data_IF_563097675081
#
_entry.id   IF_563097675081
#
_cell.length_a   1.000
_cell.length_b   1.000
_cell.length_c   1.000
_cell.angle_alpha   90.00
_cell.angle_beta   90.00
_cell.angle_gamma   90.00
#
_symmetry.space_group_name_H-M   'P 1'
#
loop_
_entity.id
_entity.type
_entity.pdbx_description
1 polymer ?
#
# COMPACT_ATOMS: atom_id res chain seq x y z
N UNK A 1 -11.66 -34.31 10.77
CA UNK A 1 -11.29 -34.37 9.62
C UNK A 1 -10.08 -33.56 10.87
N UNK A 2 -8.61 -34.03 10.53
CA UNK A 2 -7.44 -33.66 11.18
C UNK A 2 -7.07 -32.28 11.04
N UNK A 3 -6.25 -31.28 12.02
CA UNK A 3 -5.89 -30.20 11.39
C UNK A 3 -4.80 -29.74 10.38
N UNK A 4 -3.97 -31.19 10.13
CA UNK A 4 -3.45 -31.25 9.19
C UNK A 4 -3.80 -31.40 7.84
N UNK A 5 -5.71 -31.44 7.54
CA UNK A 5 -6.19 -32.13 6.15
C UNK A 5 -6.59 -30.06 5.77
N UNK A 6 -7.14 -29.80 6.80
CA UNK A 6 -7.17 -28.00 7.06
C UNK A 6 -6.59 -27.15 7.01
N UNK A 7 -5.23 -27.34 7.04
CA UNK A 7 -3.72 -26.84 7.05
C UNK A 7 -3.20 -26.68 5.01
N UNK A 8 -3.53 -27.97 4.64
CA UNK A 8 -3.34 -28.90 3.70
C UNK A 8 -3.95 -28.00 1.94
N UNK A 9 -5.66 -28.32 2.69
CA UNK A 9 -6.39 -27.54 1.70
C UNK A 9 -6.20 -25.94 2.06
N UNK A 10 -5.69 -24.95 2.95
CA UNK A 10 -6.07 -23.73 2.65
C UNK A 10 -4.92 -23.43 2.04
N UNK A 11 -3.57 -23.91 2.23
CA UNK A 11 -2.49 -24.17 1.08
C UNK A 11 -2.93 -24.34 0.12
N UNK A 12 -3.66 -24.85 -0.46
CA UNK A 12 -3.96 -25.39 -1.95
C UNK A 12 -4.71 -24.76 -2.21
N UNK A 13 -5.75 -24.04 -1.67
CA UNK A 13 -6.35 -22.45 -1.97
C UNK A 13 -5.74 -21.00 -2.01
N UNK A 14 -4.80 -20.74 -1.26
CA UNK A 14 -3.89 -19.84 -1.62
C UNK A 14 -2.64 -20.30 -2.52
N UNK A 15 -2.51 -21.29 -2.65
CA UNK A 15 -1.58 -21.51 -3.86
C UNK A 15 -2.55 -21.23 -5.29
N UNK A 16 -3.68 -21.91 -5.33
CA UNK A 16 -4.84 -21.53 -6.78
C UNK A 16 -4.82 -19.82 -6.89
N UNK A 17 -4.82 -19.05 -6.03
CA UNK A 17 -4.97 -17.80 -5.80
C UNK A 17 -3.53 -16.91 -6.32
N UNK A 18 -2.12 -17.78 -6.14
CA UNK A 18 -1.48 -17.30 -6.77
C UNK A 18 -0.82 -17.65 -7.96
N UNK A 19 -1.27 -18.51 -8.68
CA UNK A 19 -0.66 -18.74 -9.96
C UNK A 19 -1.89 -18.13 -10.96
N UNK A 20 -0.92 -16.40 -10.83
CA UNK A 20 -1.08 -15.75 -11.77
C UNK A 20 0.33 -17.08 -12.68
N UNK A 21 -0.79 -16.71 -14.72
CA UNK A 21 -0.26 -17.05 -15.20
C UNK A 21 1.12 -15.99 -15.77
N UNK A 22 1.60 -16.60 -16.56
CA UNK A 22 3.26 -16.20 -17.02
C UNK A 22 2.51 -14.99 -18.17
N UNK A 23 2.35 -13.90 -17.19
CA UNK A 23 1.99 -12.57 -18.67
C UNK A 23 3.14 -11.80 -19.20
N UNK A 24 3.04 -12.31 -20.89
CA UNK A 24 4.10 -11.45 -21.67
C UNK A 24 3.68 -10.20 -21.78
N UNK A 25 4.60 -9.00 -20.72
CA UNK A 25 4.02 -7.52 -20.99
C UNK A 25 3.74 -7.17 -22.16
N UNK A 26 2.85 -7.19 -23.42
CA UNK A 26 2.70 -6.32 -24.74
C UNK A 26 2.88 -4.60 -24.62
N UNK A 27 2.71 -4.22 -25.40
CA UNK A 27 2.28 -2.56 -24.76
C UNK A 27 0.99 -2.93 -25.56
N UNK A 28 0.03 -2.46 -24.23
CA UNK A 28 -1.52 -2.33 -24.86
C UNK A 28 -1.84 -0.97 -25.87
N UNK A 29 -2.26 -1.10 -26.65
CA UNK A 29 -2.97 0.81 -27.04
C UNK A 29 -3.69 1.50 -26.16
N UNK A 30 -4.57 0.62 -25.55
CA UNK A 30 -5.73 1.10 -24.72
C UNK A 30 -4.99 1.82 -23.27
N UNK A 31 -5.56 3.20 -23.22
CA UNK A 31 -5.10 4.23 -21.80
C UNK A 31 -6.50 4.32 -20.86
N UNK A 32 -7.35 3.71 -21.64
CA UNK A 32 -8.75 3.69 -20.64
C UNK A 32 -8.72 3.75 -19.99
N UNK A 33 -9.01 3.93 -18.54
CA UNK A 33 -9.72 3.13 -17.63
C UNK A 33 -11.00 3.42 -17.27
N UNK A 34 -11.90 3.05 -17.05
CA UNK A 34 -14.01 3.06 -16.72
C UNK A 34 -13.66 3.29 -15.30
N UNK A 35 -14.44 4.09 -14.15
CA UNK A 35 -15.19 4.02 -12.80
C UNK A 35 -16.55 3.49 -13.14
N UNK A 36 -16.72 2.67 -12.11
CA UNK A 36 -17.94 2.50 -12.09
C UNK A 36 -18.08 2.88 -10.33
N UNK A 37 -19.53 3.52 -9.97
CA UNK A 37 -19.77 3.62 -9.10
C UNK A 37 -19.85 2.36 -7.85
N UNK A 38 -20.08 2.30 -7.34
CA UNK A 38 -20.08 0.75 -5.72
C UNK A 38 -20.48 1.86 -4.47
N UNK A 39 -21.88 0.96 -4.05
CA UNK A 39 -21.54 1.13 -2.10
C UNK A 39 -20.93 0.43 -1.87
N UNK A 40 -20.69 1.49 -0.28
CA UNK A 40 -20.18 1.12 0.88
C UNK A 40 -20.28 -0.52 1.24
N UNK A 41 -21.65 -0.10 1.34
CA UNK A 41 -22.27 -1.45 2.29
C UNK A 41 -23.87 -1.94 0.99
N UNK A 42 -23.85 -2.86 0.00
CA UNK A 42 -25.25 -3.19 -0.50
C UNK A 42 -26.28 -3.22 0.07
N UNK A 43 -26.48 -3.82 1.50
CA UNK A 43 -27.78 -4.30 2.28
C UNK A 43 -27.85 -3.19 3.24
N UNK A 44 -27.11 -1.96 3.57
CA UNK A 44 -27.28 -0.75 4.07
C UNK A 44 -26.40 0.52 3.27
N UNK A 45 -26.98 0.81 2.32
CA UNK A 45 -26.79 1.99 1.39
C UNK A 45 -26.30 3.50 2.28
N UNK A 46 -26.94 3.36 3.39
CA UNK A 46 -27.02 4.27 4.06
C UNK A 46 -25.78 4.67 5.10
N UNK A 47 -24.87 3.45 5.64
CA UNK A 47 -23.77 3.65 6.19
C UNK A 47 -22.77 3.98 5.86
N UNK A 48 -21.61 5.16 6.59
CA UNK A 48 -21.19 5.74 5.86
C UNK A 48 -19.66 5.59 6.93
N UNK A 49 -19.95 4.92 8.01
CA UNK A 49 -18.59 5.06 9.36
C UNK A 49 -18.44 3.77 9.31
N UNK A 50 -17.35 3.83 8.99
CA UNK A 50 -16.19 2.75 9.39
C UNK A 50 -15.43 3.03 10.83
N UNK A 51 -15.54 2.47 11.67
CA UNK A 51 -14.11 2.79 12.40
C UNK A 51 -14.42 4.64 12.72
N UNK A 52 -12.89 4.79 12.62
CA UNK A 52 -12.70 6.52 12.28
C UNK A 52 -13.23 6.93 11.32
N UNK A 53 -13.15 6.12 10.18
CA UNK A 53 -12.97 6.38 8.84
C UNK A 53 -14.69 6.70 8.20
N UNK A 54 -15.13 8.21 7.73
CA UNK A 54 -16.04 8.33 6.80
C UNK A 54 -15.76 8.11 5.29
N UNK A 55 -16.47 6.76 4.52
CA UNK A 55 -16.87 6.80 3.43
C UNK A 55 -17.70 8.00 2.36
N UNK A 56 -16.53 8.58 1.60
CA UNK A 56 -16.91 9.30 0.55
C UNK A 56 -17.72 8.58 -0.68
N UNK A 57 -16.82 7.87 -1.27
CA UNK A 57 -16.97 7.08 -2.25
C UNK A 57 -16.42 5.73 -2.89
N UNK A 58 -17.12 5.30 -4.01
CA UNK A 58 -15.86 3.85 -4.23
C UNK A 58 -16.36 3.49 -5.57
N UNK A 59 -15.40 2.84 -5.81
CA UNK A 59 -15.47 2.40 -7.96
C UNK A 59 -14.77 1.21 -7.95
N UNK A 60 -15.37 0.86 -8.88
CA UNK A 60 -14.51 -0.31 -9.94
C UNK A 60 -14.23 -0.03 -10.82
N UNK A 61 -12.55 0.07 -10.99
CA UNK A 61 -11.86 0.79 -12.20
C UNK A 61 -11.66 -0.97 -12.55
N UNK A 62 -12.08 -0.49 -14.45
CA UNK A 62 -11.84 -1.61 -15.46
C UNK A 62 -11.14 -0.68 -16.59
N UNK A 63 -9.99 -1.59 -17.44
CA UNK A 63 -9.19 -1.05 -18.68
C UNK A 63 -9.13 -2.68 -19.61
N UNK A 64 -9.51 -2.12 -20.66
CA UNK A 64 -9.55 -3.01 -22.05
C UNK A 64 -7.87 -3.38 -22.02
N UNK A 65 -7.19 -2.23 -21.56
CA UNK A 65 -5.33 -3.00 -21.12
C UNK A 65 -5.02 -3.76 -20.59
N UNK A 66 -4.60 -5.25 -21.13
CA UNK A 66 -3.78 -6.24 -20.20
C UNK A 66 -3.13 -6.13 -19.46
N UNK A 67 -2.15 -5.01 -19.30
CA UNK A 67 -1.48 -4.86 -18.21
C UNK A 67 -1.97 -3.87 -16.90
N UNK A 68 -3.64 -3.68 -17.29
CA UNK A 68 -4.22 -3.06 -15.93
C UNK A 68 -4.64 -3.73 -15.14
N UNK A 69 -4.11 -4.13 -13.94
CA UNK A 69 -4.67 -4.83 -12.98
C UNK A 69 -3.36 -5.53 -11.90
N UNK A 70 -3.33 -6.26 -10.90
CA UNK A 70 -2.02 -6.56 -10.17
C UNK A 70 -1.55 -5.58 -8.99
N UNK A 71 -2.60 -4.47 -8.93
CA UNK A 71 -2.27 -3.51 -8.26
C UNK A 71 -1.17 -3.58 -6.99
N UNK A 72 -0.31 -3.07 -6.29
CA UNK A 72 0.72 -3.21 -5.43
C UNK A 72 0.45 -2.11 -4.61
N UNK A 73 0.74 -1.19 -4.88
CA UNK A 73 1.00 0.35 -4.14
C UNK A 73 0.42 1.48 -4.75
N UNK A 74 0.25 2.18 -3.83
CA UNK A 74 -1.25 3.88 -4.46
C UNK A 74 -0.14 5.33 -3.43
N UNK A 75 -0.04 5.69 -4.93
CA UNK A 75 0.76 7.39 -4.73
C UNK A 75 -0.72 8.20 -5.01
N UNK A 76 -0.86 9.27 -4.23
CA UNK A 76 -1.21 10.37 -4.80
C UNK A 76 -0.27 11.67 -4.77
N UNK A 77 -1.24 12.70 -6.18
CA UNK A 77 -0.35 13.23 -6.11
C UNK A 77 -1.33 15.13 -6.06
N UNK A 78 -0.87 15.74 -6.67
CA UNK A 78 -1.88 16.73 -6.52
C UNK A 78 -2.72 16.53 -7.45
N UNK A 79 -3.94 17.43 -7.38
CA UNK A 79 -5.16 17.83 -7.83
C UNK A 79 -6.03 16.27 -8.68
N UNK A 80 -5.77 14.95 -7.38
CA UNK A 80 -6.47 14.03 -7.29
C UNK A 80 -5.79 13.04 -8.67
N UNK A 81 -4.36 13.43 -9.15
CA UNK A 81 -3.69 12.39 -9.69
C UNK A 81 -2.91 11.16 -8.84
N UNK A 82 -2.84 10.34 -9.77
CA UNK A 82 -2.78 8.99 -9.13
C UNK A 82 -1.54 8.37 -9.78
N UNK A 83 -0.47 7.83 -8.89
CA UNK A 83 0.07 6.77 -9.78
C UNK A 83 0.22 5.68 -8.74
N UNK A 84 -0.03 4.14 -9.49
CA UNK A 84 0.13 3.05 -9.15
C UNK A 84 1.14 2.33 -9.92
N UNK A 85 1.75 1.14 -8.74
CA UNK A 85 2.54 0.15 -9.56
C UNK A 85 1.94 -1.30 -9.64
N UNK A 86 2.17 -2.10 -10.35
CA UNK A 86 1.25 -3.56 -10.33
C UNK A 86 2.68 -4.55 -10.14
N UNK A 87 2.61 -5.64 -9.32
CA UNK A 87 3.18 -7.19 -9.62
C UNK A 87 3.99 -7.66 -10.57
N UNK A 88 3.29 -6.79 -11.67
CA UNK A 88 3.50 -7.47 -13.44
C UNK A 88 4.66 -6.09 -14.20
N UNK A 89 5.04 -5.28 -12.79
CA UNK A 89 6.11 -4.31 -13.41
C UNK A 89 5.50 -3.03 -14.51
N UNK A 90 4.62 -2.60 -13.89
CA UNK A 90 3.65 -1.77 -14.78
C UNK A 90 3.20 -0.32 -13.87
N UNK A 91 3.74 0.46 -14.64
CA UNK A 91 2.83 1.62 -13.87
C UNK A 91 2.00 2.67 -14.61
N UNK A 92 0.89 2.81 -13.64
CA UNK A 92 -0.23 3.67 -13.67
C UNK A 92 -0.76 4.42 -13.51
N UNK A 93 -0.48 5.41 -14.35
CA UNK A 93 -1.03 6.88 -14.12
C UNK A 93 -2.39 7.32 -14.53
N UNK A 94 -3.45 7.80 -13.11
CA UNK A 94 -4.91 8.09 -13.79
C UNK A 94 -5.20 9.55 -12.90
N UNK A 95 -5.73 10.32 -12.99
CA UNK A 95 -6.81 10.82 -12.64
C UNK A 95 -8.10 10.92 -12.32
N UNK A 96 -8.64 10.95 -10.81
CA UNK A 96 -10.07 10.85 -10.71
C UNK A 96 -10.48 12.46 -10.77
N UNK A 97 -11.65 12.63 -11.36
CA UNK A 97 -12.30 13.80 -11.70
C UNK A 97 -13.77 14.18 -10.51
N UNK A 98 -13.80 15.31 -10.25
CA UNK A 98 -14.55 15.69 -9.07
C UNK A 98 -16.48 14.75 -9.64
N UNK A 99 -16.12 14.25 -10.64
CA UNK A 99 -17.53 13.80 -11.12
C UNK A 99 -17.42 11.69 -10.48
N UNK A 100 -15.83 11.71 -10.07
CA UNK A 100 -16.11 10.23 -9.90
C UNK A 100 -15.22 9.66 -11.47
N UNK A 101 -15.14 10.23 -12.24
CA UNK A 101 -14.95 9.54 -13.88
C UNK A 101 -13.02 9.33 -14.16
N UNK A 102 -12.71 8.49 -14.74
CA UNK A 102 -10.94 8.16 -14.77
C UNK A 102 -10.76 9.16 -16.15
N UNK A 103 -9.34 10.20 -16.00
CA UNK A 103 -8.52 10.58 -16.89
C UNK A 103 -7.67 10.92 -16.57
N UNK A 104 -7.03 11.22 -18.09
CA UNK A 104 -5.10 10.94 -18.13
C UNK A 104 -4.65 9.94 -17.54
N UNK A 105 -5.52 8.84 -17.90
CA UNK A 105 -4.84 7.27 -17.89
C UNK A 105 -3.47 6.85 -18.92
N UNK A 106 -2.59 6.51 -18.35
CA UNK A 106 -1.18 6.24 -18.74
C UNK A 106 -1.39 4.62 -18.21
N UNK A 107 -0.72 4.02 -18.77
CA UNK A 107 -0.20 2.51 -18.60
C UNK A 107 0.91 1.77 -19.26
N UNK A 108 1.77 1.49 -18.55
CA UNK A 108 3.13 1.68 -18.93
C UNK A 108 4.47 0.84 -18.20
N UNK A 109 4.79 -0.29 -18.67
CA UNK A 109 5.57 -1.02 -17.86
C UNK A 109 6.71 0.13 -17.49
N UNK A 110 7.34 -0.14 -16.10
CA UNK A 110 8.12 0.04 -15.57
C UNK A 110 9.61 0.07 -16.18
N UNK A 111 10.49 1.42 -16.83
CA UNK A 111 11.84 1.33 -17.38
C UNK A 111 12.60 0.19 -16.98
N UNK A 112 13.54 -0.12 -18.18
CA UNK A 112 14.01 -1.56 -17.39
C UNK A 112 13.68 -2.47 -17.07
N UNK A 113 12.32 -2.85 -17.30
CA UNK A 113 11.51 -4.25 -17.00
C UNK A 113 11.08 -4.71 -18.04
N UNK A 114 11.32 -4.31 -19.04
CA UNK A 114 10.60 -5.17 -20.22
C UNK A 114 11.51 -5.85 -21.26
N UNK A 115 11.35 -6.53 -22.37
CA UNK A 115 11.89 -7.26 -22.85
C UNK A 115 12.27 -8.71 -23.09
N UNK A 116 12.35 -9.91 -23.84
CA UNK A 116 12.41 -11.06 -23.79
C UNK A 116 13.21 -11.91 -22.19
N UNK A 117 14.26 -11.11 -21.44
CA UNK A 117 14.91 -11.56 -20.66
C UNK A 117 14.27 -10.94 -19.34
N UNK A 118 13.76 -10.44 -19.00
CA UNK A 118 13.04 -10.00 -18.15
C UNK A 118 12.09 -10.90 -17.42
N UNK A 119 12.41 -11.60 -16.51
CA UNK A 119 11.67 -12.50 -15.55
C UNK A 119 10.64 -11.64 -15.22
N UNK A 120 9.09 -12.64 -14.62
CA UNK A 120 8.32 -12.28 -13.63
C UNK A 120 9.03 -11.40 -12.67
N UNK A 121 10.22 -12.78 -11.68
CA UNK A 121 10.97 -12.00 -10.61
C UNK A 121 12.06 -10.76 -10.42
N UNK A 122 11.45 -10.58 -11.87
CA UNK A 122 12.94 -8.38 -12.02
C UNK A 122 11.49 -8.27 -11.75
N UNK A 123 10.40 -8.22 -12.02
CA UNK A 123 9.05 -6.95 -12.60
C UNK A 123 8.06 -7.71 -11.29
N UNK A 124 8.34 -8.29 -10.37
CA UNK A 124 7.58 -8.51 -8.58
C UNK A 124 7.84 -7.17 -7.90
N UNK A 125 7.21 -5.78 -8.23
CA UNK A 125 7.05 -5.09 -7.63
C UNK A 125 5.78 -4.60 -6.60
N UNK A 126 5.86 -4.51 -5.27
CA UNK A 126 5.47 -3.95 -4.11
C UNK A 126 5.08 -3.04 -3.77
N UNK A 127 6.35 -2.25 -3.07
CA UNK A 127 6.46 -0.86 -2.45
C UNK A 127 6.26 0.14 -3.40
N UNK A 128 5.98 1.60 -2.75
CA UNK A 128 5.91 2.71 -3.96
C UNK A 128 6.22 3.94 -2.71
N UNK A 129 7.43 4.85 -2.93
CA UNK A 129 7.33 5.88 -2.16
C UNK A 129 7.72 6.62 -3.55
N UNK A 130 7.75 8.26 -2.85
CA UNK A 130 7.64 9.30 -3.55
C UNK A 130 8.71 10.56 -2.89
N UNK A 131 8.74 11.08 -3.15
CA UNK A 131 9.87 12.28 -3.12
C UNK A 131 9.08 13.62 -4.22
N UNK A 132 7.85 14.34 -3.25
CA UNK A 132 7.69 15.51 -4.05
C UNK A 132 8.82 16.87 -4.33
N UNK A 133 9.79 16.83 -3.79
CA UNK A 133 10.53 18.12 -3.93
C UNK A 133 11.44 17.67 -5.08
N UNK A 134 12.04 16.39 -4.86
CA UNK A 134 12.77 16.08 -6.91
C UNK A 134 11.64 15.11 -7.55
N UNK A 135 10.71 14.75 -7.14
CA UNK A 135 9.69 14.10 -8.37
C UNK A 135 10.32 12.68 -8.41
N UNK A 136 11.13 12.19 -7.74
CA UNK A 136 11.55 11.06 -7.44
C UNK A 136 10.69 9.46 -7.18
N UNK A 137 10.70 8.57 -7.46
CA UNK A 137 10.34 7.25 -6.86
C UNK A 137 11.05 6.47 -6.41
N UNK A 138 10.12 5.25 -5.59
CA UNK A 138 11.25 4.49 -5.21
C UNK A 138 10.30 3.31 -5.40
N UNK A 139 10.79 2.15 -5.85
CA UNK A 139 10.15 1.09 -5.99
C UNK A 139 10.73 -0.48 -5.79
N UNK A 140 10.12 -1.22 -4.49
CA UNK A 140 10.89 -2.29 -3.89
C UNK A 140 9.79 -3.40 -4.89
N UNK A 141 11.31 -4.46 -5.07
CA UNK A 141 10.89 -5.40 -5.95
C UNK A 141 10.85 -6.81 -4.74
N UNK A 142 10.12 -7.70 -4.60
CA UNK A 142 10.01 -8.93 -3.63
C UNK A 142 10.78 -9.91 -4.36
N UNK A 143 11.04 -10.23 -5.53
CA UNK A 143 11.47 -11.43 -6.26
C UNK A 143 13.08 -11.34 -6.39
N UNK A 144 13.66 -10.13 -6.07
CA UNK A 144 15.05 -9.92 -6.05
C UNK A 144 15.57 -9.29 -4.78
N UNK A 145 14.50 -8.90 -4.03
CA UNK A 145 14.71 -8.07 -2.53
C UNK A 145 15.52 -6.77 -3.14
N UNK A 146 15.15 -6.09 -4.01
CA UNK A 146 16.14 -4.80 -4.29
C UNK A 146 14.88 -3.85 -4.74
N UNK A 147 15.74 -2.41 -4.69
CA UNK A 147 14.99 -0.89 -4.63
C UNK A 147 15.57 -0.45 -5.94
N UNK A 148 14.72 0.24 -6.52
CA UNK A 148 15.03 1.03 -7.84
C UNK A 148 14.47 2.48 -7.43
N UNK A 149 15.41 3.40 -7.78
CA UNK A 149 14.88 4.80 -7.91
C UNK A 149 14.71 5.30 -9.66
N UNK A 150 13.57 6.02 -10.26
CA UNK A 150 13.31 6.70 -10.99
C UNK A 150 13.34 7.79 -11.15
N UNK A 151 13.39 8.57 -12.05
CA UNK A 151 13.07 9.59 -12.18
C UNK A 151 11.81 10.16 -12.07
N UNK A 152 11.85 11.67 -12.25
CA UNK A 152 9.81 12.13 -12.40
C UNK A 152 9.14 11.59 -13.82
N UNK A 153 7.87 11.38 -13.70
CA UNK A 153 7.41 10.53 -14.22
C UNK A 153 7.65 8.77 -15.18
N UNK A 154 8.54 8.44 -14.19
CA UNK A 154 9.32 7.13 -14.58
C UNK A 154 9.94 7.30 -16.21
N UNK A 155 10.55 8.33 -16.07
CA UNK A 155 11.41 8.69 -17.34
C UNK A 155 12.60 7.75 -17.85
N UNK A 156 13.13 7.29 -16.55
CA UNK A 156 14.28 6.03 -16.23
C UNK A 156 14.58 5.86 -15.05
N UNK A 157 15.37 4.80 -14.94
CA UNK A 157 15.66 4.27 -13.61
C UNK A 157 17.18 4.99 -13.78
N UNK A 158 16.94 5.29 -12.18
CA UNK A 158 18.31 6.43 -11.94
C UNK A 158 19.25 5.68 -11.25
N UNK A 159 18.81 4.39 -10.21
CA UNK A 159 19.30 3.72 -9.31
C UNK A 159 18.78 2.34 -8.92
N UNK A 160 20.04 1.38 -8.57
CA UNK A 160 19.45 0.46 -8.03
C UNK A 160 20.28 -0.29 -7.00
N UNK A 161 19.83 -0.50 -5.92
CA UNK A 161 20.36 -1.66 -4.47
C UNK A 161 19.71 -2.37 -4.25
N UNK A 162 20.19 -3.60 -3.72
CA UNK A 162 19.79 -4.74 -2.86
C UNK A 162 20.80 -5.05 -1.84
N UNK A 163 19.94 -4.20 -0.49
CA UNK A 163 20.21 -3.76 0.74
C UNK A 163 20.49 -5.29 1.41
N UNK A 164 21.55 -5.89 2.24
CA UNK A 164 22.11 -6.53 2.56
C UNK A 164 21.72 -7.52 3.41
N UNK A 165 20.64 -6.25 4.00
CA UNK A 165 19.45 -6.65 4.99
C UNK A 165 18.46 -7.09 5.04
N UNK A 166 18.26 -6.85 3.31
CA UNK A 166 17.28 -7.98 2.53
C UNK A 166 17.21 -9.14 2.34
N UNK A 167 18.78 -9.86 1.81
CA UNK A 167 19.32 -10.96 1.27
C UNK A 167 18.66 -11.89 1.69
N UNK A 168 18.66 -12.27 3.14
CA UNK A 168 18.15 -13.30 3.98
C UNK A 168 16.98 -13.60 3.94
N UNK A 169 15.70 -12.72 3.64
CA UNK A 169 14.50 -12.88 3.10
C UNK A 169 14.08 -14.63 2.37
N UNK A 170 13.31 -15.04 2.86
CA UNK A 170 12.39 -16.14 1.46
C UNK A 170 12.01 -15.16 0.36
N UNK A 171 12.69 -15.96 -0.55
CA UNK A 171 12.35 -15.08 -2.31
C UNK A 171 10.98 -14.75 -2.55
N UNK A 172 10.29 -15.28 -1.68
CA UNK A 172 8.74 -15.13 -1.68
C UNK A 172 7.89 -13.95 -0.73
N UNK A 173 9.01 -13.12 0.15
CA UNK A 173 9.01 -12.46 1.18
C UNK A 173 9.56 -11.43 1.23
N UNK A 174 9.21 -10.33 0.37
CA UNK A 174 9.95 -9.08 0.01
C UNK A 174 9.70 -7.69 0.82
N UNK A 175 9.87 -6.76 0.71
CA UNK A 175 9.78 -5.35 0.92
C UNK A 175 8.35 -5.32 0.23
N UNK A 176 7.51 -5.52 0.98
CA UNK A 176 5.60 -4.80 0.81
C UNK A 176 5.43 -3.78 0.59
N UNK A 177 6.23 -2.54 1.35
CA UNK A 177 5.79 -1.30 1.66
C UNK A 177 7.35 -0.87 1.58
N UNK A 178 7.43 0.49 0.83
CA UNK A 178 8.51 1.37 1.62
C UNK A 178 7.79 2.76 0.96
N UNK A 179 8.23 3.86 2.25
CA UNK A 179 7.65 4.49 2.51
C UNK A 179 8.55 5.64 2.65
N UNK A 180 8.84 7.05 2.20
CA UNK A 180 9.51 8.12 2.53
C UNK A 180 9.04 9.18 3.63
N UNK A 181 10.09 9.38 4.88
CA UNK A 181 9.57 10.33 5.83
C UNK A 181 9.63 11.89 5.30
N UNK A 182 8.88 12.66 6.13
CA UNK A 182 9.09 14.45 5.72
C UNK A 182 10.40 14.75 5.83
N UNK A 183 11.32 13.97 6.83
CA UNK A 183 12.75 14.35 7.22
C UNK A 183 13.61 13.66 6.13
N UNK A 184 13.31 12.70 5.19
CA UNK A 184 13.96 12.49 4.08
C UNK A 184 14.30 10.89 4.54
N UNK A 185 14.19 10.43 5.53
CA UNK A 185 14.85 9.09 5.67
C UNK A 185 13.49 8.09 5.27
N UNK A 186 13.55 6.84 5.38
CA UNK A 186 12.96 5.97 4.51
C UNK A 186 12.67 4.89 5.70
N UNK A 187 11.50 3.99 5.32
CA UNK A 187 11.02 2.65 5.83
C UNK A 187 10.39 1.98 5.11
N UNK A 188 11.02 0.27 5.53
CA UNK A 188 10.84 -0.35 4.64
C UNK A 188 10.27 -1.30 5.35
N UNK A 189 9.25 -1.61 5.49
CA UNK A 189 8.29 -3.42 5.71
C UNK A 189 8.08 -4.33 5.17
N UNK A 190 8.69 -5.80 5.45
CA UNK A 190 8.67 -7.04 4.88
C UNK A 190 7.66 -7.72 5.16
N UNK A 191 7.30 -8.61 3.92
CA UNK A 191 5.99 -9.51 4.33
C UNK A 191 6.53 -10.59 5.44
N UNK A 192 6.10 -11.28 6.53
CA UNK A 192 6.45 -12.07 7.48
C UNK A 192 6.59 -13.69 7.01
N UNK A 193 7.40 -14.22 7.84
CA UNK A 193 6.75 -15.76 7.64
C UNK A 193 5.47 -16.28 8.67
N UNK A 194 5.97 -15.56 9.78
CA UNK A 194 4.65 -14.96 10.62
C UNK A 194 3.87 -13.82 10.59
N UNK A 195 2.34 -14.17 10.41
CA UNK A 195 1.54 -13.22 10.53
C UNK A 195 1.30 -12.27 11.51
N UNK A 196 2.55 -12.55 12.90
CA UNK A 196 2.45 -11.71 14.07
C UNK A 196 3.56 -10.57 13.52
N UNK A 197 4.83 -10.90 12.93
CA UNK A 197 6.02 -9.44 13.48
C UNK A 197 6.49 -9.56 11.93
N UNK A 198 6.32 -8.52 11.25
CA UNK A 198 7.24 -7.81 10.47
C UNK A 198 9.00 -7.92 10.84
N UNK A 199 9.93 -8.22 10.17
CA UNK A 199 10.87 -7.56 10.01
C UNK A 199 10.80 -6.12 8.54
N UNK A 200 11.60 -4.99 9.78
CA UNK A 200 11.09 -3.93 9.10
C UNK A 200 13.13 -2.60 9.06
N UNK A 201 13.18 -2.15 8.67
CA UNK A 201 13.94 -0.77 8.58
C UNK A 201 14.24 0.57 8.36
N UNK A 202 14.58 1.40 8.99
CA UNK A 202 14.81 2.87 8.67
C UNK A 202 15.96 2.79 8.10
N UNK A 203 15.93 3.31 7.34
CA UNK A 203 17.20 4.02 6.83
C UNK A 203 17.30 5.79 6.79
N UNK A 204 18.39 5.95 6.93
CA UNK A 204 18.87 7.59 7.45
C UNK A 204 18.92 8.51 6.44
N UNK A 205 18.32 8.11 4.90
CA UNK A 205 17.99 8.74 3.93
C UNK A 205 18.35 7.64 2.38
N UNK A 206 17.98 8.33 1.82
CA UNK A 206 17.69 7.10 0.48
C UNK A 206 18.77 5.94 0.26
N UNK A 207 17.79 4.96 0.05
CA UNK A 207 18.38 3.36 0.34
C UNK A 207 19.32 3.32 -0.93
N UNK A 208 19.86 3.99 -1.78
CA UNK A 208 20.61 4.06 -2.93
C UNK A 208 21.97 4.15 -2.32
N UNK A 209 21.58 5.07 -1.45
CA UNK A 209 23.00 6.39 -1.43
C UNK A 209 24.04 5.22 -0.43
N UNK A 210 25.04 4.89 -0.83
CA UNK A 210 26.19 4.06 -0.30
C UNK A 210 26.74 4.83 1.10
N UNK A 211 26.15 6.04 1.39
CA UNK A 211 26.14 6.53 3.18
C UNK A 211 24.99 6.56 3.65
N UNK A 212 24.01 5.78 3.59
CA UNK A 212 22.79 5.41 4.22
C UNK A 212 23.36 4.48 4.88
N UNK A 213 22.68 4.81 6.33
CA UNK A 213 22.46 4.16 7.50
C UNK A 213 21.62 2.92 7.16
N UNK A 214 21.37 2.01 8.31
CA UNK A 214 19.99 1.20 8.72
C UNK A 214 20.33 1.07 9.84
N UNK A 215 18.66 1.05 10.68
CA UNK A 215 18.14 0.91 11.71
C UNK A 215 17.01 -0.70 11.60
N UNK A 216 17.73 -1.61 12.08
CA UNK A 216 16.13 -2.86 11.89
C UNK A 216 15.85 -2.74 12.94
N UNK A 217 14.39 -3.27 12.87
CA UNK A 217 12.93 -2.56 13.81
C UNK A 217 12.40 -4.12 13.49
N UNK A 218 11.44 -3.83 14.04
CA UNK A 218 10.13 -5.08 14.02
C UNK A 218 9.01 -4.69 14.09
N UNK A 219 7.91 -4.60 12.82
CA UNK A 219 7.02 -3.72 13.35
C UNK A 219 5.53 -5.17 13.44
N UNK A 220 4.46 -5.08 14.44
CA UNK A 220 3.69 -5.94 14.90
C UNK A 220 2.64 -5.52 13.63
N UNK A 221 1.42 -6.29 13.21
CA UNK A 221 0.36 -5.66 12.38
C UNK A 221 -0.56 -6.22 13.63
N UNK A 222 -1.80 -5.75 13.06
CA UNK A 222 -3.33 -6.31 14.17
C UNK A 222 -3.10 -7.92 13.76
N UNK A 223 -3.42 -9.02 15.15
CA UNK A 223 -3.61 -9.96 14.72
C UNK A 223 -3.74 -11.02 13.62
N UNK A 224 -3.42 -11.75 12.76
CA UNK A 224 -3.55 -11.96 11.54
C UNK A 224 -3.89 -11.52 10.49
N UNK A 225 -3.48 -10.33 10.41
CA UNK A 225 -2.93 -9.36 9.34
C UNK A 225 -1.73 -8.99 8.98
N UNK A 226 -1.73 -8.62 7.43
CA UNK A 226 0.44 -8.59 7.34
C UNK A 226 -0.28 -7.12 6.76
N UNK A 227 1.02 -6.03 6.33
CA UNK A 227 1.21 -5.07 6.54
C UNK A 227 1.45 -4.98 4.69
N UNK A 228 0.22 -4.42 3.91
CA UNK A 228 0.34 -4.78 2.61
C UNK A 228 0.82 -2.82 1.80
N UNK A 229 0.43 -1.68 2.39
CA UNK A 229 1.11 -0.52 2.27
C UNK A 229 1.40 0.57 3.28
N UNK A 230 1.52 1.91 3.02
CA UNK A 230 1.58 2.69 4.00
C UNK A 230 1.98 4.05 3.15
N UNK A 231 1.22 4.96 4.25
CA UNK A 231 1.52 6.32 3.75
C UNK A 231 1.75 7.65 4.56
N UNK A 232 2.66 8.16 4.70
CA UNK A 232 2.98 9.85 5.48
C UNK A 232 2.01 10.60 5.46
N UNK A 233 1.28 11.04 6.75
CA UNK A 233 0.63 11.89 6.74
C UNK A 233 1.25 13.44 6.84
N UNK A 234 0.36 14.57 6.82
CA UNK A 234 1.13 15.67 6.86
C UNK A 234 1.01 16.26 7.93
N UNK A 235 0.35 15.27 9.24
CA UNK A 235 0.87 15.74 10.35
C UNK A 235 1.61 14.91 11.67
N UNK A 236 2.38 13.90 10.58
CA UNK A 236 3.57 13.49 10.99
C UNK A 236 3.56 11.85 11.55
N UNK A 237 1.84 11.66 11.47
CA UNK A 237 1.25 10.38 11.42
C UNK A 237 1.72 9.28 10.32
N UNK A 238 1.73 8.25 10.10
CA UNK A 238 1.70 6.99 9.11
C UNK A 238 0.59 6.29 9.15
N UNK A 239 -0.33 6.47 8.02
CA UNK A 239 -1.65 5.40 7.61
C UNK A 239 -1.10 4.16 7.19
N UNK A 240 -1.37 2.91 7.86
CA UNK A 240 -0.74 1.46 7.20
C UNK A 240 -1.74 0.66 6.75
N UNK A 241 -1.82 0.21 6.08
CA UNK A 241 -3.25 -0.81 5.40
C UNK A 241 -2.74 -2.18 5.77
N UNK A 242 -3.74 -3.02 6.39
CA UNK A 242 -3.15 -4.44 6.46
C UNK A 242 -4.36 -5.37 6.08
N UNK A 243 -4.08 -5.90 5.82
CA UNK A 243 -5.18 -7.33 5.18
C UNK A 243 -4.69 -8.26 5.55
N UNK A 244 -5.90 -9.18 5.45
CA UNK A 244 -5.77 -10.90 5.67
C UNK A 244 -7.27 -11.27 4.92
N UNK A 245 -7.09 -12.67 4.77
CA UNK A 245 -7.98 -13.66 4.06
C UNK A 245 -8.28 -14.22 5.48
N UNK A 246 -10.15 -14.71 5.52
CA UNK A 246 -10.70 -15.00 6.26
C UNK A 246 -11.48 -16.22 6.14
N UNK A 247 -11.82 -17.37 6.14
CA UNK A 247 -12.47 -18.45 5.47
C UNK A 247 -13.69 -18.41 6.46
N UNK A 248 -14.83 -18.58 6.27
CA UNK A 248 -15.49 -18.06 4.79
C UNK A 248 -15.54 -16.67 4.28
N UNK A 249 -15.28 -15.91 5.08
CA UNK A 249 -15.84 -14.42 4.83
C UNK A 249 -15.03 -13.58 3.84
N UNK A 250 -13.90 -14.16 3.45
CA UNK A 250 -12.86 -13.61 2.14
C UNK A 250 -11.93 -12.72 2.35
N UNK A 251 -11.91 -12.21 1.93
CA UNK A 251 -10.66 -10.38 2.23
C UNK A 251 -11.41 -9.56 3.44
N UNK A 252 -10.43 -9.49 4.53
CA UNK A 252 -10.80 -8.28 5.12
C UNK A 252 -9.47 -7.17 5.13
N UNK A 253 -9.46 -5.64 5.61
CA UNK A 253 -8.92 -4.89 5.81
C UNK A 253 -9.06 -4.03 6.66
N UNK A 254 -7.63 -3.33 7.40
CA UNK A 254 -7.56 -2.79 8.56
C UNK A 254 -6.93 -1.37 8.22
N UNK A 255 -7.32 -0.41 8.44
CA UNK A 255 -6.77 1.06 8.36
C UNK A 255 -5.95 0.97 9.80
N UNK A 256 -4.67 1.27 10.42
CA UNK A 256 -3.85 1.58 11.60
C UNK A 256 -3.23 2.81 11.39
N UNK A 257 -3.35 3.65 11.87
CA UNK A 257 -2.11 4.98 12.60
C UNK A 257 -1.12 4.61 13.51
N UNK A 258 -0.04 4.78 13.09
CA UNK A 258 1.44 4.65 13.72
C UNK A 258 1.60 6.38 13.88
N UNK A 259 2.00 6.77 15.56
CA UNK A 259 2.14 7.89 16.13
C UNK A 259 3.30 8.42 15.77
N UNK A 260 3.70 9.80 15.39
CA UNK A 260 4.92 10.37 15.39
C UNK A 260 6.23 9.93 16.67
N UNK A 261 5.51 9.65 17.84
CA UNK A 261 6.87 9.65 18.73
C UNK A 261 6.62 7.83 18.76
N UNK A 262 5.76 6.96 18.16
CA UNK A 262 6.59 5.99 18.08
C UNK A 262 7.44 5.77 16.60
N UNK A 263 7.43 6.64 15.75
CA UNK A 263 8.29 6.81 14.67
C UNK A 263 9.70 6.95 15.26
N UNK A 264 9.84 8.00 15.96
CA UNK A 264 10.84 8.78 17.22
C UNK A 264 11.14 7.97 17.90
N UNK A 265 10.41 6.53 18.54
CA UNK A 265 11.16 5.53 19.29
C UNK A 265 11.46 4.29 18.39
N UNK A 266 11.78 4.29 17.09
CA UNK A 266 12.27 3.18 16.39
C UNK A 266 13.91 3.33 16.72
N UNK A 267 14.36 2.25 17.28
CA UNK A 267 15.71 1.45 17.57
C UNK A 267 15.97 0.47 17.20
N UNK A 268 17.11 -0.06 17.48
CA UNK A 268 17.86 -1.53 17.15
C UNK A 268 16.62 -2.52 17.76
N UNK A 269 16.35 -3.14 16.90
CA UNK A 269 15.25 -4.55 17.97
C UNK A 269 14.00 -3.98 18.48
N UNK A 270 13.85 -2.58 18.26
CA UNK A 270 12.88 -2.51 18.55
C UNK A 270 11.07 -3.24 17.88
N UNK A 271 10.00 -3.26 19.12
CA UNK A 271 8.97 -3.61 18.12
C UNK A 271 7.86 -2.28 18.22
N UNK A 272 7.36 -2.14 16.95
CA UNK A 272 6.33 -1.11 16.91
C UNK A 272 4.97 -1.87 16.21
N UNK A 273 4.29 -0.61 17.15
CA UNK A 273 2.95 -1.60 16.31
C UNK A 273 1.98 -0.16 15.65
N UNK A 274 0.86 -0.03 15.52
CA UNK A 274 -0.01 0.72 15.19
C UNK A 274 -1.45 0.89 15.84
N UNK A 275 -2.14 1.64 16.04
CA UNK A 275 -3.35 2.01 16.60
C UNK A 275 -4.38 1.30 15.07
N UNK A 276 -5.68 0.07 15.44
CA UNK A 276 -6.73 0.59 14.76
C UNK A 276 -7.52 1.35 14.26
N UNK A 277 -7.36 2.21 13.45
CA UNK A 277 -9.21 3.23 13.26
C UNK A 277 -10.01 2.51 12.24
N UNK A 278 -10.22 1.55 11.77
CA UNK A 278 -10.90 1.48 10.77
C UNK A 278 -10.92 -0.26 10.11
N UNK A 279 -12.18 -0.62 10.00
CA UNK A 279 -12.31 -2.06 9.68
C UNK A 279 -12.93 -2.44 8.92
N UNK A 280 -12.67 -2.93 7.31
CA UNK A 280 -13.33 -3.16 6.35
C UNK A 280 -13.39 -4.81 6.45
N UNK A 281 -14.55 -5.83 6.21
CA UNK A 281 -14.83 -6.68 6.32
C UNK A 281 -16.55 -7.07 5.49
N UNK A 282 -16.81 -8.51 5.36
CA UNK A 282 -17.94 -8.59 4.84
C UNK A 282 -19.12 -8.04 5.89
N UNK A 283 -20.29 -7.46 6.01
CA UNK A 283 -21.00 -7.14 4.29
C UNK A 283 -20.30 -5.72 3.65
N UNK A 284 -19.43 -5.28 4.30
CA UNK A 284 -18.95 -3.87 3.44
C UNK A 284 -17.77 -4.29 2.28
N UNK A 285 -18.12 -3.76 1.40
CA UNK A 285 -17.17 -3.40 0.16
C UNK A 285 -15.66 -4.51 0.49
N UNK A 286 -15.48 -4.65 -0.11
CA UNK A 286 -13.94 -5.00 0.72
C UNK A 286 -13.34 -6.15 -0.72
N UNK A 287 -12.09 -6.02 -0.99
CA UNK A 287 -11.57 -6.86 -1.96
C UNK A 287 -9.80 -6.76 -1.18
N UNK A 288 -9.22 -7.59 -2.06
CA UNK A 288 -7.53 -7.88 -2.14
C UNK A 288 -7.05 -6.15 -1.60
N UNK A 289 -7.08 -5.75 -0.87
CA UNK A 289 -6.40 -4.28 -0.08
C UNK A 289 -4.86 -4.01 -0.25
N UNK A 290 -4.55 -3.54 -1.29
CA UNK A 290 -3.09 -3.56 -1.36
C UNK A 290 -2.17 -1.94 -1.71
N UNK A 291 -3.01 -0.87 -1.92
CA UNK A 291 -2.02 0.55 -2.02
C UNK A 291 -3.09 1.14 -1.07
N UNK A 292 -2.72 2.55 -0.62
CA UNK A 292 -3.26 3.25 0.15
C UNK A 292 -2.17 4.47 -0.25
N UNK A 293 -3.27 5.58 -0.26
CA UNK A 293 -2.55 7.34 -0.45
C UNK A 293 -3.36 8.20 0.22
N UNK A 294 -2.90 9.38 0.12
CA UNK A 294 -3.46 10.27 1.08
C UNK A 294 -3.54 11.60 0.14
N UNK A 295 -4.46 12.16 0.04
CA UNK A 295 -4.93 13.70 -0.12
C UNK A 295 -5.29 14.56 0.53
N UNK A 296 -5.04 15.99 0.44
CA UNK A 296 -5.45 16.88 1.14
C UNK A 296 -6.24 17.93 0.46
N UNK A 297 -7.27 18.30 1.05
CA UNK A 297 -8.38 19.15 0.31
C UNK A 297 -8.70 20.07 0.93
N UNK A 298 -7.95 21.46 0.92
CA UNK A 298 -8.46 21.93 2.28
C UNK A 298 -7.64 21.80 3.51
N UNK A 299 -8.61 21.87 4.69
CA UNK A 299 -8.23 21.01 6.00
C UNK A 299 -8.21 19.55 5.71
N UNK A 300 -9.05 18.96 5.15
CA UNK A 300 -9.39 17.39 5.05
C UNK A 300 -8.61 16.74 4.36
N UNK A 301 -8.29 15.56 5.34
CA UNK A 301 -7.63 14.63 4.78
C UNK A 301 -8.44 13.74 3.88
N UNK A 302 -8.11 12.60 3.44
CA UNK A 302 -8.97 11.66 3.11
C UNK A 302 -7.81 10.71 2.48
N UNK A 303 -8.23 9.30 2.58
CA UNK A 303 -7.16 8.33 2.52
C UNK A 303 -7.75 7.61 1.21
N UNK A 304 -7.03 6.80 0.48
CA UNK A 304 -7.71 5.99 -0.47
C UNK A 304 -7.18 4.64 -0.36
N UNK A 305 -7.63 4.19 -0.63
CA UNK A 305 -7.78 2.35 -0.46
C UNK A 305 -7.79 2.35 -2.06
N UNK A 306 -6.89 0.90 -2.16
CA UNK A 306 -6.64 0.51 -3.62
C UNK A 306 -6.36 -0.90 -3.65
N UNK A 307 -7.60 -1.93 -3.79
CA UNK A 307 -7.71 -3.71 -4.27
C UNK A 307 -7.00 -3.43 -5.45
N UNK A 308 -6.46 -5.04 -5.53
CA UNK A 308 -5.91 -5.71 -6.79
C UNK A 308 -6.35 -6.96 -6.97
N UNK A 309 -6.74 -6.80 -8.28
CA UNK A 309 -7.72 -8.22 -9.02
C UNK A 309 -6.84 -9.44 -9.21
N UNK A 310 -5.46 -9.34 -8.74
CA UNK A 310 -4.53 -10.71 -9.34
C UNK A 310 -4.44 -11.04 -10.55
N UNK A 311 -5.37 -10.03 -11.67
CA UNK A 311 -5.67 -10.38 -13.25
C UNK A 311 -6.68 -11.59 -12.68
N UNK A 312 -7.60 -11.69 -12.13
CA UNK A 312 -8.45 -12.44 -11.91
C UNK A 312 -9.94 -11.96 -12.15
N UNK A 313 -10.92 -13.02 -12.50
CA UNK A 313 -12.39 -12.40 -13.17
C UNK A 313 -12.78 -12.72 -11.89
N UNK A 314 -11.98 -12.84 -10.84
CA UNK A 314 -12.68 -13.65 -9.30
C UNK A 314 -12.69 -11.98 -8.08
N UNK A 315 -11.90 -11.31 -8.37
CA UNK A 315 -11.39 -9.89 -8.00
C UNK A 315 -11.31 -9.02 -8.76
N UNK A 316 -11.42 -7.86 -8.15
CA UNK A 316 -11.69 -6.17 -8.66
C UNK A 316 -10.76 -5.31 -8.49
N UNK A 317 -10.44 -4.43 -9.16
CA UNK A 317 -9.91 -3.23 -8.87
C UNK A 317 -10.86 -2.27 -7.80
N UNK A 318 -10.80 -1.88 -6.80
CA UNK A 318 -11.64 -1.18 -6.12
C UNK A 318 -11.27 0.04 -5.65
N UNK A 319 -11.24 1.02 -5.88
CA UNK A 319 -10.70 2.49 -5.48
C UNK A 319 -11.95 2.90 -4.47
N UNK A 320 -11.02 3.39 -3.28
CA UNK A 320 -12.40 3.64 -2.00
C UNK A 320 -11.35 5.15 -1.59
N UNK A 321 -12.57 5.93 -1.43
CA UNK A 321 -12.33 7.09 -0.46
C UNK A 321 -12.79 7.13 0.33
N UNK A 322 -12.06 7.70 1.62
CA UNK A 322 -12.29 7.86 3.04
C UNK A 322 -12.16 9.46 3.41
N UNK A 323 -13.10 10.01 4.15
CA UNK A 323 -12.30 10.87 5.05
C UNK A 323 -11.91 10.59 6.42
N UNK A 324 -10.67 11.14 6.51
CA UNK A 324 -10.32 11.08 8.06
C UNK A 324 -10.62 12.21 8.72
N UNK A 325 -11.23 12.07 9.95
CA UNK A 325 -11.74 13.14 10.72
C UNK A 325 -10.07 13.45 11.56
N UNK A 326 -10.32 14.69 11.37
CA UNK A 326 -9.74 15.76 12.79
C UNK A 326 -9.63 15.05 13.90
N UNK A 327 -8.74 14.76 14.31
CA UNK A 327 -8.53 14.30 15.87
C UNK A 327 -8.46 15.71 17.07
N UNK A 328 -9.62 15.46 17.70
CA UNK A 328 -10.10 16.40 18.28
C UNK A 328 -8.99 16.74 19.47
N UNK A 329 -8.46 18.10 19.13
CA UNK A 329 -7.29 18.42 20.30
C UNK A 329 -7.45 17.74 21.50
N UNK A 330 -6.37 17.29 21.75
CA UNK A 330 -6.31 16.79 23.23
C UNK A 330 -6.09 17.98 23.77
N UNK A 331 -7.73 18.96 24.62
CA UNK A 331 -7.49 19.64 25.88
C UNK A 331 -5.96 19.61 26.39
N UNK A 332 -5.42 20.54 25.74
CA UNK A 332 -4.78 21.53 27.14
C UNK A 332 -5.04 21.34 28.58
N UNK A 333 -4.22 20.49 29.17
CA UNK A 333 -4.90 20.36 31.06
C UNK A 333 -4.48 21.94 31.06
N UNK A 334 -6.29 22.26 31.51
CA UNK A 334 -6.49 23.34 32.23
C UNK A 334 -5.09 23.46 33.64
N UNK A 335 -4.38 24.64 32.94
CA UNK A 335 -3.78 24.77 34.38
C UNK A 335 -4.58 25.27 35.82
N UNK A 336 -4.44 23.94 36.26
CA UNK A 336 -5.02 24.13 37.86
C UNK A 336 -4.64 25.70 38.43
N UNK A 337 -5.70 26.48 38.41
CA UNK A 337 -5.22 28.03 39.48
C UNK A 337 -5.69 27.36 40.98
N UNK A 338 -4.17 27.16 41.46
CA UNK A 338 -4.03 26.65 42.98
C UNK A 338 -4.79 27.86 43.45
N UNK A 339 -5.88 28.31 44.82
CA UNK A 339 -6.52 29.19 45.17
C UNK A 339 -5.44 29.70 45.96
N UNK A 340 -4.65 30.27 46.08
CA UNK A 340 -4.02 31.29 46.62
C UNK A 340 -4.58 31.34 48.36
N UNK A 341 -3.55 31.28 49.14
CA UNK A 341 -3.53 31.23 50.33
C UNK A 341 -2.64 32.49 50.55
#
# INVERSE_FOLDING_TARGET
MSAKVKRLTLTIALAALAVGGVRTIYPSSSQIITARPLALNTDNPAQKQVGMLEFVAAWELRSRNENFGGVSALIALADNRFVAISDAGTVIHFRVTDDGRIDRATIAPLPNLHGPNVSYKDRDSEGLAYDPDSGQYWVSFEGKHAIRRYSKSFAQQTGLVRPIVMQDLPRNKGAETIFRLQDGRFIIIAESLDDDIHSAWMFSGDPIESTTTKTPFQFRPPPGYRVTDAVPLPDGRIAILNRAVRFPSGFTAKVSLLSPESIKGIRHESVISAEVIAALSSPLRVDNMEGIAVTNQGNKLFLWLISDNNFTVLQRTILMKFRLPDQPHSKKPEASTAPGL
#
